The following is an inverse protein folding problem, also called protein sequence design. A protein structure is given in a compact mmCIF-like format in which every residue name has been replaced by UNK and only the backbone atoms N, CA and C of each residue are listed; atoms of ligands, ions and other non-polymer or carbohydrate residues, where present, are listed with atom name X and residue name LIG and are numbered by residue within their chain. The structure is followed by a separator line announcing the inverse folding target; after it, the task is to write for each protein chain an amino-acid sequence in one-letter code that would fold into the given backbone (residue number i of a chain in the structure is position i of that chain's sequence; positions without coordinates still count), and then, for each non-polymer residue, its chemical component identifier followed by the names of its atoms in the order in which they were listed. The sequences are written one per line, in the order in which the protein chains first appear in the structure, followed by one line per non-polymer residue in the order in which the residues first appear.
data_IF_558366543838
#
_entry.id   IF_558366543838
#
_cell.length_a   1.000
_cell.length_b   1.000
_cell.length_c   1.000
_cell.angle_alpha   90.00
_cell.angle_beta   90.00
_cell.angle_gamma   90.00
#
_symmetry.space_group_name_H-M   'P 1'
#
loop_
_entity.id
_entity.type
_entity.pdbx_description
1 polymer ?
#
# COMPACT_ATOMS: atom_id res chain seq x y z
N UNK A 1 -58.53 -46.53 8.86
CA UNK A 1 -58.96 -45.76 9.65
C UNK A 1 -56.78 -45.42 9.20
N UNK A 2 -56.90 -44.62 8.59
CA UNK A 2 -55.24 -44.47 8.07
C UNK A 2 -55.04 -42.67 8.93
N UNK A 3 -54.05 -42.99 9.47
CA UNK A 3 -53.07 -42.24 10.27
C UNK A 3 -51.82 -41.59 9.61
N UNK A 4 -52.20 -39.96 8.97
CA UNK A 4 -51.30 -39.32 8.26
C UNK A 4 -50.62 -38.75 9.19
N UNK A 5 -48.86 -38.82 9.26
CA UNK A 5 -47.95 -38.59 10.26
C UNK A 5 -47.71 -36.92 9.17
N UNK A 6 -47.89 -35.84 9.70
CA UNK A 6 -46.95 -34.99 8.77
C UNK A 6 -45.84 -34.47 9.79
N UNK A 7 -44.82 -34.53 8.62
CA UNK A 7 -43.72 -34.91 8.76
C UNK A 7 -42.90 -33.08 8.76
N UNK A 8 -42.84 -32.26 9.83
CA UNK A 8 -42.47 -30.58 9.84
C UNK A 8 -41.01 -30.25 9.73
N UNK A 9 -41.04 -30.48 8.00
CA UNK A 9 -39.15 -29.86 7.84
C UNK A 9 -38.86 -28.40 8.67
N UNK A 10 -37.97 -28.08 9.52
CA UNK A 10 -37.45 -27.11 10.20
C UNK A 10 -35.98 -26.53 9.32
N UNK A 11 -36.65 -25.24 8.13
CA UNK A 11 -35.58 -24.73 7.51
C UNK A 11 -34.82 -23.85 8.97
N UNK A 12 -33.83 -24.38 9.32
CA UNK A 12 -32.67 -23.29 9.75
C UNK A 12 -32.09 -22.48 8.87
N UNK A 13 -32.58 -21.03 8.68
CA UNK A 13 -31.84 -20.11 8.41
C UNK A 13 -30.68 -19.90 8.86
N UNK A 14 -29.38 -20.48 8.64
CA UNK A 14 -28.19 -20.10 8.86
C UNK A 14 -27.80 -18.07 8.30
N UNK A 15 -27.74 -17.45 8.88
CA UNK A 15 -27.72 -16.00 8.84
C UNK A 15 -25.96 -16.25 9.02
N UNK A 16 -25.66 -16.37 8.07
CA UNK A 16 -24.25 -15.66 7.93
C UNK A 16 -23.97 -14.82 8.06
N UNK A 17 -23.40 -13.74 9.86
CA UNK A 17 -22.61 -13.03 9.73
C UNK A 17 -21.51 -12.38 8.69
N UNK A 18 -21.79 -11.81 7.25
CA UNK A 18 -20.11 -11.43 6.84
C UNK A 18 -19.91 -10.43 7.80
N UNK A 19 -18.74 -10.74 8.89
CA UNK A 19 -17.87 -9.42 9.59
C UNK A 19 -16.64 -9.25 7.71
N UNK A 20 -17.24 -7.66 7.38
CA UNK A 20 -16.55 -6.90 6.34
C UNK A 20 -16.01 -6.74 7.16
N UNK A 21 -14.18 -6.97 7.58
CA UNK A 21 -13.25 -6.09 8.53
C UNK A 21 -13.38 -5.03 8.06
N UNK A 22 -13.40 -4.03 9.21
CA UNK A 22 -13.45 -2.68 9.13
C UNK A 22 -12.56 -1.80 8.01
N UNK A 23 -12.90 -0.85 7.39
CA UNK A 23 -12.20 -0.11 6.53
C UNK A 23 -10.76 0.27 7.46
N UNK A 24 -9.69 0.06 6.60
CA UNK A 24 -8.40 1.24 7.91
C UNK A 24 -8.55 2.08 7.64
N UNK A 25 -8.13 3.38 8.76
CA UNK A 25 -8.19 4.81 8.70
C UNK A 25 -7.69 5.38 7.82
N UNK A 26 -7.93 6.26 7.18
CA UNK A 26 -7.58 7.04 6.66
C UNK A 26 -7.15 8.38 7.18
N UNK A 27 -6.40 9.52 6.71
CA UNK A 27 -6.48 10.97 7.31
C UNK A 27 -7.36 11.37 6.73
N UNK A 28 -7.32 12.62 7.39
CA UNK A 28 -8.89 13.48 7.07
C UNK A 28 -8.29 14.16 5.13
N UNK A 29 -7.33 14.86 5.42
CA UNK A 29 -6.86 15.32 3.80
C UNK A 29 -5.60 15.21 3.58
N UNK A 30 -5.01 15.43 2.13
CA UNK A 30 -3.90 15.05 1.81
C UNK A 30 -4.00 16.61 0.80
N UNK A 31 -2.93 17.13 0.42
CA UNK A 31 -2.62 18.10 -0.26
C UNK A 31 -1.19 17.38 -1.12
N UNK A 32 -2.23 17.32 -2.45
CA UNK A 32 -1.89 16.54 -3.25
C UNK A 32 -0.08 16.87 -4.03
N UNK A 33 -0.27 18.29 -3.96
CA UNK A 33 1.03 18.95 -4.70
C UNK A 33 2.34 18.55 -3.66
N UNK A 34 1.93 18.76 -2.43
CA UNK A 34 2.87 18.25 -1.49
C UNK A 34 3.57 16.85 -1.30
N UNK A 35 2.00 15.86 -1.29
CA UNK A 35 2.26 14.76 -1.46
C UNK A 35 3.42 13.99 -2.93
N UNK A 36 3.40 15.29 -4.10
CA UNK A 36 4.08 14.42 -5.31
C UNK A 36 5.41 14.12 -4.75
N UNK A 37 6.12 13.93 -5.99
CA UNK A 37 7.46 13.61 -5.98
C UNK A 37 7.83 12.22 -5.00
N UNK A 38 9.33 11.94 -4.47
CA UNK A 38 9.61 10.80 -4.29
C UNK A 38 9.45 10.07 -2.62
N UNK A 39 9.07 9.42 -2.73
CA UNK A 39 8.94 8.49 -1.40
C UNK A 39 9.85 6.70 -1.50
N UNK A 40 11.01 6.93 -0.39
CA UNK A 40 11.74 5.90 -0.60
C UNK A 40 10.86 5.07 0.48
N UNK A 41 10.71 3.18 -0.23
CA UNK A 41 9.98 2.47 0.53
C UNK A 41 10.76 2.28 1.93
N UNK A 42 10.50 2.34 3.13
CA UNK A 42 11.62 1.98 4.09
C UNK A 42 11.31 0.08 5.04
N UNK A 43 9.78 -0.12 4.45
CA UNK A 43 9.49 -1.37 5.07
C UNK A 43 7.77 -1.49 4.01
N UNK A 44 7.90 -2.89 3.80
CA UNK A 44 6.61 -2.97 3.44
C UNK A 44 5.77 -4.74 3.62
N UNK A 45 4.68 -4.58 3.81
CA UNK A 45 4.17 -6.19 3.46
C UNK A 45 4.33 -5.98 2.02
N UNK A 46 5.13 -7.44 1.17
CA UNK A 46 5.43 -7.01 -0.13
C UNK A 46 3.77 -7.55 -0.63
N UNK A 47 3.46 -7.22 -2.11
CA UNK A 47 2.61 -7.75 -2.74
C UNK A 47 4.09 -8.62 -4.24
N UNK A 48 3.61 -9.67 -4.38
CA UNK A 48 4.20 -10.62 -4.86
C UNK A 48 5.50 -10.02 -5.96
N UNK A 49 5.28 -9.28 -6.72
CA UNK A 49 6.79 -8.85 -7.62
C UNK A 49 7.79 -7.75 -6.81
N UNK A 50 6.93 -6.95 -5.37
CA UNK A 50 8.06 -6.61 -4.66
C UNK A 50 8.77 -7.12 -3.19
N UNK A 51 8.80 -8.86 -3.39
CA UNK A 51 8.96 -9.51 -1.96
C UNK A 51 10.19 -9.37 -1.77
N UNK A 52 11.13 -9.15 -2.80
CA UNK A 52 13.05 -9.46 -2.78
C UNK A 52 13.13 -7.66 -3.46
N UNK A 53 12.19 -6.54 -3.07
CA UNK A 53 12.65 -5.32 -3.22
C UNK A 53 14.18 -4.69 -2.30
N UNK A 54 14.50 -3.73 -3.23
CA UNK A 54 15.86 -3.25 -2.70
C UNK A 54 15.67 -1.95 -3.41
N UNK A 55 16.65 -0.63 -2.89
CA UNK A 55 16.25 0.89 -3.49
C UNK A 55 15.16 1.09 -4.08
N UNK A 56 13.92 0.33 -3.34
CA UNK A 56 12.83 1.39 -4.14
C UNK A 56 12.17 2.10 -3.75
N UNK A 57 11.62 3.15 -5.06
CA UNK A 57 11.13 4.20 -4.57
C UNK A 57 9.80 4.23 -5.21
N UNK A 58 9.09 5.14 -4.77
CA UNK A 58 8.08 5.59 -5.27
C UNK A 58 7.39 7.15 -5.93
N UNK A 59 7.79 7.25 -7.24
CA UNK A 59 8.03 9.06 -7.30
C UNK A 59 6.25 9.00 -8.00
N UNK A 60 5.84 10.03 -7.44
CA UNK A 60 4.02 10.44 -8.19
C UNK A 60 4.23 11.95 -8.59
N UNK A 61 3.57 11.65 -9.78
CA UNK A 61 2.96 13.17 -9.96
C UNK A 61 1.68 13.34 -10.69
N UNK A 62 1.39 14.91 -10.39
CA UNK A 62 -0.21 14.59 -10.90
C UNK A 62 -0.15 15.16 -12.09
N UNK A 63 -0.95 14.51 -13.31
CA UNK A 63 -1.15 14.29 -14.39
C UNK A 63 -2.43 15.56 -14.34
N UNK A 64 -2.34 16.54 -16.04
CA UNK A 64 -3.31 17.27 -16.41
C UNK A 64 -4.54 16.61 -16.07
N UNK A 65 -5.31 15.17 -16.06
CA UNK A 65 -6.15 14.88 -15.85
C UNK A 65 -6.71 14.61 -14.68
N UNK A 66 -5.80 14.94 -13.42
CA UNK A 66 -5.97 15.01 -11.88
C UNK A 66 -5.59 13.69 -11.48
N UNK A 67 -5.43 12.95 -12.29
CA UNK A 67 -4.99 11.05 -12.03
C UNK A 67 -3.51 11.50 -11.50
N UNK A 68 -3.04 10.17 -10.64
CA UNK A 68 -1.42 10.53 -10.32
C UNK A 68 -1.03 9.42 -10.60
N UNK A 69 -0.11 9.66 -11.90
CA UNK A 69 1.47 9.11 -12.37
C UNK A 69 1.99 8.32 -11.29
N UNK A 70 2.06 7.43 -11.23
CA UNK A 70 3.41 6.46 -10.59
C UNK A 70 4.36 6.12 -11.04
N UNK A 71 5.47 6.37 -10.64
CA UNK A 71 7.25 5.80 -11.54
C UNK A 71 7.28 4.78 -10.14
N UNK A 72 6.99 3.44 -9.90
CA UNK A 72 7.84 2.91 -8.65
C UNK A 72 8.72 2.34 -9.51
N UNK A 73 10.14 2.16 -8.84
CA UNK A 73 11.11 1.73 -9.18
C UNK A 73 12.03 1.06 -8.29
N UNK A 74 12.66 -0.05 -8.60
CA UNK A 74 12.98 -1.27 -7.35
C UNK A 74 14.44 -2.08 -8.25
N UNK A 75 15.09 -2.66 -7.12
CA UNK A 75 15.78 -4.03 -7.77
C UNK A 75 15.16 -4.91 -6.87
N UNK A 76 15.57 -6.33 -7.91
CA UNK A 76 14.61 -7.44 -7.25
C UNK A 76 16.16 -8.44 -6.82
N UNK A 77 16.04 -8.38 -5.40
CA UNK A 77 16.80 -9.25 -4.71
C UNK A 77 18.80 -9.03 -4.74
N UNK A 78 18.86 -8.17 -5.13
CA UNK A 78 20.11 -7.09 -4.70
C UNK A 78 20.62 -5.76 -5.14
N UNK A 79 21.48 -4.92 -4.34
CA UNK A 79 21.75 -3.76 -5.00
C UNK A 79 22.36 -3.60 -6.53
N UNK A 80 22.84 -4.77 -6.67
CA UNK A 80 23.57 -5.13 -7.90
C UNK A 80 22.65 -5.34 -9.18
N UNK A 81 21.56 -5.74 -8.82
CA UNK A 81 20.20 -6.47 -9.94
C UNK A 81 20.04 -5.37 -10.52
N UNK A 82 19.19 -5.45 -12.15
CA UNK A 82 18.69 -4.77 -12.40
C UNK A 82 17.79 -3.47 -12.12
N UNK A 83 17.64 -2.60 -12.54
CA UNK A 83 16.39 -1.99 -11.95
C UNK A 83 15.08 -2.26 -12.69
N UNK A 84 14.08 -2.44 -11.68
CA UNK A 84 12.56 -2.73 -12.76
C UNK A 84 11.65 -1.53 -11.91
N UNK A 85 10.83 -1.77 -13.13
CA UNK A 85 10.17 0.08 -13.07
C UNK A 85 8.47 -0.86 -12.88
N UNK A 86 7.90 -0.10 -12.34
CA UNK A 86 6.28 0.04 -12.91
C UNK A 86 5.71 1.36 -13.08
N UNK A 87 4.30 1.89 -13.83
CA UNK A 87 4.07 2.70 -13.99
C UNK A 87 2.74 2.38 -13.36
N UNK A 88 1.86 2.23 -12.33
CA UNK A 88 0.64 2.59 -12.24
C UNK A 88 -0.16 3.45 -12.07
N UNK A 89 -1.30 4.52 -12.50
CA UNK A 89 -2.20 5.37 -12.69
C UNK A 89 -2.93 5.41 -11.43
N UNK A 90 -2.83 6.29 -10.42
CA UNK A 90 -3.69 5.91 -9.26
C UNK A 90 -5.22 7.39 -9.88
N UNK A 91 -6.34 6.73 -9.38
CA UNK A 91 -7.74 7.62 -9.29
C UNK A 91 -8.11 7.76 -8.26
N UNK A 92 -7.83 9.43 -7.72
CA UNK A 92 -8.21 10.08 -6.41
C UNK A 92 -9.82 9.46 -6.27
N UNK A 93 -10.26 9.20 -5.17
CA UNK A 93 -11.73 8.97 -4.80
C UNK A 93 -12.38 9.94 -4.60
N UNK A 94 -13.76 10.79 -5.03
CA UNK A 94 -13.79 11.80 -4.54
C UNK A 94 -14.66 11.88 -3.15
N UNK A 95 -14.81 12.97 -2.36
CA UNK A 95 -15.17 12.54 -1.04
C UNK A 95 -14.23 11.94 0.05
N UNK A 96 -13.10 11.87 -0.26
CA UNK A 96 -11.86 11.06 1.00
C UNK A 96 -11.33 11.74 1.28
N UNK A 97 -10.97 12.83 1.04
CA UNK A 97 -10.16 14.06 1.50
C UNK A 97 -8.38 13.80 0.62
N UNK A 98 -8.43 13.33 -0.48
CA UNK A 98 -7.91 12.69 -1.11
C UNK A 98 -6.69 11.51 -0.37
N UNK A 99 -6.97 11.01 0.48
CA UNK A 99 -6.79 10.02 0.75
C UNK A 99 -6.64 8.46 0.82
N UNK A 100 -7.51 8.37 -0.68
CA UNK A 100 -8.16 7.13 -0.90
C UNK A 100 -8.08 7.36 -2.34
N UNK A 101 -7.23 6.62 -3.23
CA UNK A 101 -7.22 6.41 -4.56
C UNK A 101 -7.21 4.57 -4.73
N UNK A 102 -7.44 4.59 -6.08
CA UNK A 102 -7.50 3.57 -6.50
C UNK A 102 -6.31 3.28 -7.92
N UNK A 103 -5.64 2.69 -7.13
CA UNK A 103 -4.38 2.12 -8.08
C UNK A 103 -4.93 1.26 -9.04
N UNK A 104 -4.34 1.47 -10.33
CA UNK A 104 -4.29 0.89 -11.48
C UNK A 104 -2.95 0.20 -12.25
N UNK A 105 -2.64 -0.89 -11.91
CA UNK A 105 -1.37 -1.60 -12.33
C UNK A 105 -2.02 -2.40 -14.14
N UNK A 106 -3.33 -2.91 -14.31
CA UNK A 106 -3.80 -3.72 -15.56
C UNK A 106 -5.09 -2.76 -15.54
N UNK A 107 -5.55 -2.48 -16.36
CA UNK A 107 -6.76 -2.13 -16.84
C UNK A 107 -7.51 -3.66 -16.83
N UNK A 108 -9.06 -3.44 -16.20
CA UNK A 108 -9.75 -2.60 -15.42
C UNK A 108 -9.62 -2.52 -13.75
N UNK A 109 -8.58 -3.57 -13.40
CA UNK A 109 -8.17 -3.78 -11.95
C UNK A 109 -7.90 -2.41 -11.34
N UNK A 110 -8.62 -1.78 -10.17
CA UNK A 110 -8.23 -0.56 -9.62
C UNK A 110 -8.32 -1.46 -8.14
N UNK A 111 -6.53 -1.58 -7.59
CA UNK A 111 -5.94 -1.30 -5.99
C UNK A 111 -6.65 -0.45 -4.96
N UNK A 112 -7.33 -0.77 -4.02
CA UNK A 112 -7.21 0.42 -3.27
C UNK A 112 -5.97 0.71 -3.20
N UNK A 113 -5.82 1.86 -2.23
CA UNK A 113 -4.55 2.46 -1.86
C UNK A 113 -5.23 3.82 -0.86
N UNK A 114 -4.95 3.57 0.62
CA UNK A 114 -5.36 4.33 1.21
C UNK A 114 -3.99 5.06 2.25
N UNK A 115 -3.81 6.63 2.53
CA UNK A 115 -3.09 7.15 2.98
C UNK A 115 -3.57 7.39 4.79
N UNK A 116 -3.39 6.14 5.30
CA UNK A 116 -3.54 6.39 6.60
C UNK A 116 -2.78 6.57 7.64
N UNK A 117 -2.07 7.26 7.46
CA UNK A 117 -0.97 8.21 8.10
C UNK A 117 0.08 8.65 7.38
N UNK A 118 -0.27 10.38 7.74
CA UNK A 118 1.21 11.50 6.96
C UNK A 118 1.22 12.13 8.30
N UNK A 119 2.66 12.21 8.14
CA UNK A 119 2.78 13.41 9.26
C UNK A 119 2.92 15.04 8.44
N UNK A 120 2.71 15.95 9.61
CA UNK A 120 2.36 17.31 9.28
C UNK A 120 3.46 18.37 8.22
N UNK A 121 4.71 17.28 8.06
CA UNK A 121 5.62 17.98 7.24
C UNK A 121 5.68 17.21 6.03
N UNK A 122 4.91 16.04 5.83
CA UNK A 122 5.13 15.04 4.83
C UNK A 122 6.51 14.58 4.49
N UNK A 123 7.02 14.12 5.48
CA UNK A 123 8.35 13.20 5.07
C UNK A 123 7.91 11.87 5.68
N UNK A 124 6.81 11.51 6.45
CA UNK A 124 6.76 9.63 6.90
C UNK A 124 5.13 9.93 6.43
N UNK A 125 4.78 8.54 5.88
CA UNK A 125 3.26 8.16 5.42
C UNK A 125 3.52 6.98 5.62
N UNK A 126 2.06 6.24 5.78
CA UNK A 126 1.52 4.89 5.48
C UNK A 126 0.83 4.63 4.92
N UNK A 127 1.16 4.16 3.81
CA UNK A 127 -0.47 3.68 2.84
C UNK A 127 -0.20 2.12 2.81
N UNK A 128 -1.56 2.11 3.40
CA UNK A 128 -2.57 0.99 3.39
C UNK A 128 -3.56 -0.34 2.98
N UNK A 129 -4.45 -0.87 3.20
CA UNK A 129 -5.62 -1.54 2.16
C UNK A 129 -6.44 -2.10 3.38
N UNK A 130 -7.59 -2.04 2.93
CA UNK A 130 -8.87 -2.58 4.18
C UNK A 130 -8.80 -4.54 4.02
N UNK A 131 -7.93 -4.64 3.46
CA UNK A 131 -8.07 -5.81 2.91
C UNK A 131 -6.46 -6.42 4.21
N UNK A 132 -5.84 -5.18 4.36
CA UNK A 132 -4.58 -5.66 4.99
C UNK A 132 -3.55 -6.99 4.43
N UNK A 133 -3.54 -7.10 3.04
CA UNK A 133 -2.53 -7.90 2.44
C UNK A 133 -1.50 -7.01 2.14
N UNK A 134 -1.57 -6.25 1.81
CA UNK A 134 -0.43 -5.20 1.74
C UNK A 134 -0.32 -3.70 2.14
N UNK A 135 1.06 -3.20 2.75
CA UNK A 135 1.40 -1.78 3.25
C UNK A 135 2.48 -1.56 3.01
N UNK A 136 2.46 0.02 3.29
CA UNK A 136 4.02 0.25 3.17
C UNK A 136 3.99 1.47 4.08
N UNK A 137 5.47 1.79 4.34
CA UNK A 137 6.34 2.78 5.60
C UNK A 137 7.07 3.10 4.48
N UNK A 138 7.05 4.60 3.78
CA UNK A 138 7.88 5.29 3.22
C UNK A 138 8.15 6.38 3.50
N UNK A 139 8.84 7.26 3.48
CA UNK A 139 9.85 8.44 3.59
C UNK A 139 10.32 9.47 3.14
N UNK A 140 10.67 10.52 2.68
CA UNK A 140 11.29 11.51 1.99
C UNK A 140 13.16 11.25 2.03
N UNK A 141 12.74 10.09 3.13
CA UNK A 141 14.94 10.13 3.10
C UNK A 141 14.93 8.47 3.34
N UNK A 142 16.18 8.00 2.37
CA UNK A 142 16.26 6.36 2.72
C UNK A 142 16.47 5.81 3.87
N UNK A 143 16.89 7.00 5.06
CA UNK A 143 16.72 6.34 6.32
C UNK A 143 15.64 7.23 7.10
N UNK A 144 15.33 6.46 7.99
CA UNK A 144 14.26 7.34 9.24
C UNK A 144 15.29 7.06 10.53
N UNK A 145 14.54 8.15 11.43
CA UNK A 145 14.94 7.33 13.07
C UNK A 145 14.38 6.29 13.43
N UNK A 146 15.36 5.28 14.06
CA UNK A 146 14.79 3.60 15.01
C UNK A 146 13.30 3.99 15.36
N UNK A 147 12.61 5.39 16.12
CA UNK A 147 11.64 5.43 16.90
C UNK A 147 10.61 5.92 16.01
N UNK A 148 10.89 6.68 14.88
CA UNK A 148 9.52 7.07 13.65
C UNK A 148 9.28 5.62 12.81
N UNK A 149 10.00 4.77 13.07
CA UNK A 149 9.90 3.18 12.47
C UNK A 149 9.18 2.70 13.44
N UNK A 150 10.03 2.25 14.50
CA UNK A 150 8.54 1.80 15.59
C UNK A 150 7.33 2.24 15.78
N UNK A 151 7.17 3.42 15.95
CA UNK A 151 5.81 4.52 15.77
C UNK A 151 5.11 3.74 14.53
N UNK A 152 5.55 3.72 13.52
CA UNK A 152 4.90 3.28 12.13
C UNK A 152 4.61 2.34 12.30
N UNK A 153 5.06 1.28 12.61
CA UNK A 153 5.18 -0.44 12.73
C UNK A 153 3.59 -0.48 13.99
N UNK A 154 4.09 0.04 14.89
CA UNK A 154 2.90 0.03 16.04
C UNK A 154 1.66 0.50 15.39
N UNK A 155 1.50 1.44 14.61
CA UNK A 155 0.10 1.92 13.97
C UNK A 155 -0.41 0.79 12.78
N UNK A 156 0.32 0.20 12.37
CA UNK A 156 -0.17 -0.86 11.42
C UNK A 156 -0.83 -1.92 12.15
N UNK A 157 0.15 -2.11 13.35
CA UNK A 157 -0.31 -3.15 14.23
C UNK A 157 -1.90 -2.73 14.67
N UNK A 158 -2.01 -1.67 15.23
CA UNK A 158 -3.26 -1.35 15.77
C UNK A 158 -4.58 -0.91 14.69
N UNK A 159 -3.86 -0.99 13.39
CA UNK A 159 -4.76 -1.14 12.03
C UNK A 159 -5.10 -2.38 11.78
N UNK A 160 -4.37 -3.46 12.43
CA UNK A 160 -4.92 -5.23 12.92
C UNK A 160 -4.24 -5.63 11.62
N UNK A 161 -3.03 -5.24 11.01
CA UNK A 161 -1.45 -5.49 10.32
C UNK A 161 -1.18 -6.76 11.10
N UNK A 162 -0.49 -7.77 10.34
CA UNK A 162 0.84 -8.74 10.60
C UNK A 162 2.06 -8.02 10.31
N UNK A 163 2.45 -7.96 11.73
CA UNK A 163 3.40 -6.91 11.19
C UNK A 163 4.82 -7.93 11.27
N UNK A 164 4.63 -8.93 11.38
CA UNK A 164 5.40 -10.50 11.38
C UNK A 164 5.64 -10.39 10.04
N UNK A 165 4.75 -10.00 9.36
CA UNK A 165 5.09 -10.57 8.00
C UNK A 165 5.58 -8.92 7.49
N UNK A 166 5.76 -8.01 7.80
CA UNK A 166 6.78 -6.72 7.54
C UNK A 166 8.22 -6.67 7.50
N UNK A 167 8.69 -6.31 6.26
CA UNK A 167 10.30 -6.77 5.80
C UNK A 167 10.47 -5.18 5.62
N UNK A 168 11.63 -4.55 6.04
CA UNK A 168 12.37 -3.29 5.72
C UNK A 168 13.17 -3.56 4.56
N UNK A 169 13.24 -2.71 3.30
CA UNK A 169 13.55 -2.90 2.13
C UNK A 169 15.17 -1.98 2.36
N UNK A 170 16.04 -2.54 1.89
CA UNK A 170 17.53 -2.28 2.35
C UNK A 170 17.96 -1.21 1.54
N UNK A 171 18.22 0.06 1.52
CA UNK A 171 18.11 0.96 0.86
C UNK A 171 19.61 1.16 1.09
N UNK A 172 20.56 1.66 -0.33
CA UNK A 172 21.64 1.98 -0.25
C UNK A 172 21.85 3.05 -1.50
N UNK A 173 22.55 4.32 -1.20
CA UNK A 173 22.66 5.47 -1.35
C UNK A 173 24.08 6.62 -1.26
N UNK A 174 24.07 7.73 -2.60
CA UNK A 174 23.77 7.27 -4.27
C UNK A 174 23.37 5.84 -4.76
N UNK A 175 23.20 5.76 -5.82
CA UNK A 175 23.88 4.52 -6.31
C UNK A 175 24.83 5.07 -7.43
N UNK A 176 26.00 3.68 -7.48
CA UNK A 176 27.23 4.35 -7.77
C UNK A 176 26.74 4.08 -9.50
N UNK A 177 27.85 4.41 -10.02
CA UNK A 177 27.97 4.90 -11.92
C UNK A 177 27.67 3.40 -12.38
N UNK A 178 27.84 2.25 -12.47
CA UNK A 178 27.54 0.51 -12.76
C UNK A 178 25.97 0.83 -12.54
N UNK A 179 25.37 0.94 -11.62
CA UNK A 179 23.92 0.66 -11.26
C UNK A 179 23.43 1.78 -12.58
N UNK A 180 23.49 2.37 -12.62
CA UNK A 180 23.16 3.29 -13.98
C UNK A 180 22.94 2.69 -15.45
N UNK A 181 23.64 1.64 -15.47
CA UNK A 181 23.66 1.10 -17.21
C UNK A 181 23.15 0.29 -17.10
N UNK A 182 22.50 -0.56 -16.23
CA UNK A 182 21.40 -1.24 -16.31
C UNK A 182 19.91 -1.08 -16.93
N UNK A 183 19.64 0.11 -17.63
CA UNK A 183 18.56 0.62 -18.06
C UNK A 183 18.58 0.15 -19.67
N UNK A 184 17.85 -0.47 -20.06
CA UNK A 184 17.32 -1.18 -21.61
C UNK A 184 16.92 0.46 -22.39
#
# INVERSE_FOLDING_TARGET
MKRMTALAAGLLALCGCAHTAPTVPKVANVDLPRFMGDWYVIAHIPSFPERDAYNAIESYSLREDGRIQTHFRYRRGGFDAPVRTMHPVGTVRVGTGNAVWGMQFVWPIQAEYVISYLDPDYTLTIVARSKRDYAWIMARTPVIPEAAYADAVQRLRDMGYRTDELRKVPQRWPETASDAKATP
#
